data_IF_482742272622
#
_entry.id   IF_482742272622
#
_cell.length_a   1.000
_cell.length_b   1.000
_cell.length_c   1.000
_cell.angle_alpha   90.00
_cell.angle_beta   90.00
_cell.angle_gamma   90.00
#
_symmetry.space_group_name_H-M   'P 1'
#
loop_
_entity.id
_entity.type
_entity.pdbx_description
1 polymer ?
#
# COMPACT_ATOMS: atom_id res chain seq x y z
N UNK A 1 31.71 51.91 -32.09
CA UNK A 1 32.43 50.60 -32.03
C UNK A 1 31.84 49.71 -30.53
N UNK A 2 31.58 48.60 -31.04
CA UNK A 2 30.98 47.09 -30.76
C UNK A 2 30.53 47.33 -29.28
N UNK A 3 29.39 46.11 -29.14
CA UNK A 3 28.80 45.79 -27.84
C UNK A 3 29.15 44.48 -28.54
N UNK A 4 29.69 43.47 -27.11
CA UNK A 4 29.67 42.53 -27.15
C UNK A 4 28.69 41.82 -26.26
N UNK A 5 27.65 41.35 -26.32
CA UNK A 5 26.84 39.92 -25.33
C UNK A 5 27.44 39.10 -25.57
N UNK A 6 27.54 38.37 -24.19
CA UNK A 6 27.59 37.74 -23.80
C UNK A 6 26.71 36.22 -22.99
N UNK A 7 26.47 35.22 -24.51
CA UNK A 7 25.21 34.40 -24.42
C UNK A 7 26.05 33.74 -23.50
N UNK A 8 25.50 32.94 -21.73
CA UNK A 8 25.80 32.60 -21.49
C UNK A 8 24.83 31.09 -21.36
N UNK A 9 25.32 29.86 -21.86
CA UNK A 9 24.86 28.51 -21.99
C UNK A 9 24.68 27.73 -20.82
N UNK A 10 24.07 27.25 -19.87
CA UNK A 10 23.76 27.00 -19.14
C UNK A 10 22.88 25.21 -19.43
N UNK A 11 24.62 24.30 -19.50
CA UNK A 11 24.40 22.94 -19.75
C UNK A 11 23.82 22.28 -18.50
N UNK A 12 22.27 22.06 -18.40
CA UNK A 12 21.84 21.01 -17.05
C UNK A 12 21.91 19.50 -17.52
N UNK A 13 23.12 19.04 -17.19
CA UNK A 13 23.61 17.47 -17.15
C UNK A 13 22.70 16.68 -16.48
N UNK A 14 21.43 16.51 -16.70
CA UNK A 14 20.42 15.63 -15.37
C UNK A 14 21.10 14.24 -15.48
N UNK A 15 21.89 13.88 -14.63
CA UNK A 15 22.03 12.57 -14.57
C UNK A 15 21.00 11.90 -13.76
N UNK A 16 20.18 10.93 -14.79
CA UNK A 16 19.24 10.12 -14.47
C UNK A 16 19.95 8.69 -13.53
N UNK A 17 20.10 8.91 -12.74
CA UNK A 17 20.69 7.56 -11.40
C UNK A 17 19.71 6.68 -11.35
N UNK A 18 19.01 5.92 -11.76
CA UNK A 18 18.39 5.25 -11.42
C UNK A 18 18.34 4.63 -10.11
N UNK A 19 17.46 4.68 -9.42
CA UNK A 19 17.33 4.80 -8.07
C UNK A 19 15.99 2.93 -7.89
N UNK A 20 16.79 1.84 -7.95
CA UNK A 20 15.89 0.78 -7.22
C UNK A 20 15.42 0.89 -6.08
N UNK A 21 14.08 1.51 -6.21
CA UNK A 21 13.94 1.48 -4.93
C UNK A 21 12.97 0.39 -4.65
N UNK A 22 13.78 -0.61 -3.61
CA UNK A 22 12.97 -1.69 -2.85
C UNK A 22 11.83 -0.86 -2.09
N UNK A 23 10.75 -1.66 -2.40
CA UNK A 23 9.98 -1.67 -1.00
C UNK A 23 10.12 -2.06 0.43
N UNK A 24 10.06 -1.91 1.58
CA UNK A 24 10.27 -1.97 2.95
C UNK A 24 9.85 -3.70 2.91
N UNK A 25 10.93 -4.66 2.84
CA UNK A 25 10.55 -5.75 3.11
C UNK A 25 9.81 -6.41 4.60
N UNK A 26 10.29 -4.50 5.71
CA UNK A 26 10.07 -5.31 7.11
C UNK A 26 8.49 -5.37 7.81
N UNK A 27 7.52 -4.69 7.25
CA UNK A 27 6.59 -4.66 8.19
C UNK A 27 6.53 -3.67 8.98
N UNK A 28 7.13 -2.18 8.77
CA UNK A 28 7.23 -1.04 9.47
C UNK A 28 5.90 0.00 9.03
N UNK A 29 4.93 0.51 10.20
CA UNK A 29 3.63 0.75 9.64
C UNK A 29 4.51 2.25 9.45
N UNK A 30 4.79 2.82 8.24
CA UNK A 30 5.33 4.14 7.88
C UNK A 30 4.84 4.52 6.48
N UNK A 31 4.58 6.02 6.75
CA UNK A 31 3.46 6.40 4.94
C UNK A 31 5.23 6.20 3.82
N UNK A 32 4.05 5.71 2.75
CA UNK A 32 4.93 5.14 1.76
C UNK A 32 4.36 6.32 0.51
N UNK A 33 5.45 6.96 -0.11
CA UNK A 33 5.10 8.12 -0.99
C UNK A 33 5.11 7.54 -2.72
N UNK A 34 4.66 7.66 -3.11
CA UNK A 34 4.16 7.67 -4.97
C UNK A 34 4.41 8.14 -6.23
N UNK A 35 5.53 8.25 -6.82
CA UNK A 35 6.07 9.37 -7.82
C UNK A 35 5.04 10.14 -8.10
N UNK A 36 3.83 9.87 -8.35
CA UNK A 36 2.44 10.34 -8.81
C UNK A 36 1.65 11.65 -7.18
N UNK A 37 2.41 11.36 -6.52
CA UNK A 37 2.16 12.79 -5.13
C UNK A 37 1.54 11.86 -4.25
N UNK A 38 0.89 10.27 -4.71
CA UNK A 38 -0.22 9.97 -3.71
C UNK A 38 1.13 9.66 -2.35
N UNK A 39 0.37 9.47 -1.17
CA UNK A 39 0.59 9.17 0.19
C UNK A 39 -0.25 8.12 0.28
N UNK A 40 0.30 6.67 0.73
CA UNK A 40 -0.37 5.32 1.52
C UNK A 40 0.82 5.40 2.75
N UNK A 41 -0.68 5.13 3.88
CA UNK A 41 -0.47 4.44 5.59
C UNK A 41 -0.87 4.00 5.61
N UNK A 42 -0.40 2.79 6.35
CA UNK A 42 -1.04 1.42 6.45
C UNK A 42 -1.02 1.20 8.36
N UNK A 43 -1.88 0.63 9.16
CA UNK A 43 -1.82 0.50 10.78
C UNK A 43 -0.76 -0.75 10.90
N UNK A 44 -0.71 -1.01 11.76
CA UNK A 44 0.78 -1.60 12.19
C UNK A 44 -0.68 -3.10 12.09
N UNK A 45 -2.00 -2.83 13.02
CA UNK A 45 -2.66 -4.40 12.42
C UNK A 45 -4.15 -3.58 12.73
N UNK A 46 -4.81 -4.18 12.43
CA UNK A 46 -6.25 -4.07 11.62
C UNK A 46 -7.54 -5.08 12.44
N UNK A 47 -8.26 -4.99 13.21
CA UNK A 47 -8.91 -5.82 13.60
C UNK A 47 -10.61 -5.55 12.43
N UNK A 48 -11.53 -6.88 12.01
CA UNK A 48 -12.33 -6.63 11.33
C UNK A 48 -13.50 -5.38 11.70
N UNK A 49 -13.66 -4.36 10.40
CA UNK A 49 -14.57 -3.26 10.34
C UNK A 49 -13.91 -2.00 10.79
N UNK A 50 -12.13 -2.45 10.88
CA UNK A 50 -11.43 -0.86 11.06
C UNK A 50 -10.82 -0.66 10.07
N UNK A 51 -10.65 0.59 9.89
CA UNK A 51 -9.58 1.29 8.85
C UNK A 51 -8.24 0.64 8.62
N UNK A 52 -8.22 0.18 7.88
CA UNK A 52 -6.86 -0.54 8.09
C UNK A 52 -5.63 0.23 7.14
N UNK A 53 -5.86 1.01 5.97
CA UNK A 53 -5.20 2.08 5.32
C UNK A 53 -5.68 3.17 4.85
N UNK A 54 -4.92 4.01 4.65
CA UNK A 54 -5.52 5.33 4.11
C UNK A 54 -4.48 5.61 2.65
N UNK A 55 -5.05 5.76 1.64
CA UNK A 55 -3.95 6.67 0.74
C UNK A 55 -4.72 7.96 0.21
N UNK A 56 -3.53 9.22 0.59
CA UNK A 56 -4.13 10.37 0.53
C UNK A 56 -3.42 10.62 -0.75
N UNK A 57 -4.66 10.92 -2.00
CA UNK A 57 -4.16 11.14 -3.59
C UNK A 57 -3.93 12.61 -3.63
N UNK A 58 -2.96 12.94 -4.76
CA UNK A 58 -1.99 14.44 -4.80
C UNK A 58 -3.20 15.15 -5.54
N UNK A 59 -4.47 14.71 -5.62
CA UNK A 59 -5.91 15.48 -6.13
C UNK A 59 -6.83 15.93 -4.77
N UNK A 60 -6.63 15.54 -3.76
CA UNK A 60 -7.19 15.83 -2.81
C UNK A 60 -8.16 14.62 -2.46
N UNK A 61 -8.07 13.69 -2.89
CA UNK A 61 -9.51 12.49 -2.88
C UNK A 61 -8.43 11.74 -1.42
N UNK A 62 -9.26 11.02 -0.59
CA UNK A 62 -9.01 10.44 -0.40
C UNK A 62 -9.34 8.44 -0.13
N UNK A 63 -8.79 7.61 -0.27
CA UNK A 63 -9.16 6.54 -0.14
C UNK A 63 -8.75 5.21 1.11
N UNK A 64 -9.91 5.30 1.77
CA UNK A 64 -9.59 3.75 3.07
C UNK A 64 -9.96 2.67 2.93
N UNK A 65 -9.21 2.04 3.26
CA UNK A 65 -9.35 0.42 3.15
C UNK A 65 -9.59 -0.14 4.72
N UNK A 66 -11.07 -0.85 4.10
CA UNK A 66 -11.21 -1.56 5.20
C UNK A 66 -11.11 -2.69 5.37
N UNK A 67 -11.32 -3.91 6.90
CA UNK A 67 -11.19 -5.37 6.26
C UNK A 67 -12.21 -5.34 6.57
N UNK A 68 -13.29 -6.62 6.31
CA UNK A 68 -14.51 -6.89 6.75
C UNK A 68 -14.05 -8.07 7.24
N UNK A 69 -14.86 -8.80 8.23
CA UNK A 69 -14.83 -9.97 8.90
C UNK A 69 -14.97 -10.77 7.93
N UNK A 70 -13.88 -11.86 8.08
CA UNK A 70 -13.87 -13.34 7.80
C UNK A 70 -14.22 -13.95 8.60
N UNK A 71 -15.46 -14.95 8.32
CA UNK A 71 -16.24 -16.29 8.84
C UNK A 71 -14.96 -17.66 9.08
N UNK A 72 -14.76 -18.34 9.80
CA UNK A 72 -14.22 -19.37 9.62
C UNK A 72 -13.82 -19.83 8.23
N UNK A 73 -12.51 -19.92 8.14
CA UNK A 73 -11.92 -20.36 7.16
C UNK A 73 -12.84 -19.98 5.80
N UNK A 74 -12.95 -18.17 5.82
CA UNK A 74 -13.18 -17.48 4.61
C UNK A 74 -12.86 -16.64 4.31
N UNK A 75 -12.37 -16.12 2.78
CA UNK A 75 -11.43 -14.78 1.96
C UNK A 75 -12.02 -13.49 3.22
N UNK A 76 -11.32 -12.56 3.62
CA UNK A 76 -11.35 -11.55 4.17
C UNK A 76 -11.49 -10.74 2.87
N UNK A 77 -12.85 -10.11 3.22
CA UNK A 77 -13.36 -8.58 2.37
C UNK A 77 -12.84 -7.58 2.53
N UNK A 78 -11.71 -6.79 1.52
CA UNK A 78 -11.39 -5.64 1.56
C UNK A 78 -12.73 -4.75 0.99
N UNK A 79 -12.52 -3.52 1.79
CA UNK A 79 -13.49 -2.57 1.37
C UNK A 79 -12.84 -1.24 0.83
N UNK A 80 -12.99 -0.38 0.01
CA UNK A 80 -12.42 0.38 -0.52
C UNK A 80 -13.40 1.85 -0.47
N UNK A 81 -13.33 2.59 0.23
CA UNK A 81 -14.08 3.85 0.25
C UNK A 81 -13.05 5.25 -0.34
N UNK A 82 -13.90 5.64 -1.60
CA UNK A 82 -13.14 6.90 -1.95
C UNK A 82 -14.14 8.49 -1.58
N UNK A 83 -13.27 9.18 -1.21
CA UNK A 83 -13.79 10.40 -0.48
C UNK A 83 -13.49 11.69 -0.96
N UNK A 84 -13.77 12.48 -1.59
CA UNK A 84 -13.52 13.88 -1.68
C UNK A 84 -13.88 15.19 -0.62
N UNK A 85 -13.58 15.62 0.29
CA UNK A 85 -13.56 16.52 0.95
C UNK A 85 -15.23 16.52 1.87
N UNK A 86 -14.63 15.10 2.27
CA UNK A 86 -15.52 14.42 3.06
C UNK A 86 -16.96 14.00 2.48
N UNK A 87 -17.33 14.05 0.97
CA UNK A 87 -18.17 12.99 0.17
C UNK A 87 -17.54 12.07 -0.59
N UNK A 88 -18.44 10.66 0.19
CA UNK A 88 -18.64 9.54 -0.42
C UNK A 88 -18.25 9.36 -1.77
N UNK A 89 -17.40 9.66 -2.68
CA UNK A 89 -17.64 9.21 -4.08
C UNK A 89 -17.98 7.84 -4.93
N UNK A 90 -16.97 6.82 -4.10
CA UNK A 90 -17.49 5.50 -4.46
C UNK A 90 -16.87 4.73 -3.28
N UNK A 91 -17.87 3.23 -3.42
CA UNK A 91 -17.16 2.27 -2.86
C UNK A 91 -16.75 0.56 -3.48
N UNK A 92 -15.82 -0.01 -3.78
CA UNK A 92 -15.48 -1.48 -4.49
C UNK A 92 -14.98 -2.51 -2.71
N UNK A 93 -15.23 -3.37 -3.33
CA UNK A 93 -14.77 -4.38 -2.26
C UNK A 93 -13.99 -5.81 -3.31
N UNK A 94 -13.12 -6.06 -2.24
CA UNK A 94 -11.76 -7.47 -3.34
C UNK A 94 -11.80 -8.27 -2.59
N UNK A 95 -12.05 -9.70 -2.18
CA UNK A 95 -11.82 -10.70 -1.57
C UNK A 95 -10.55 -11.07 -1.31
N UNK A 96 -9.88 -11.15 -0.33
CA UNK A 96 -8.42 -11.94 0.22
C UNK A 96 -8.22 -13.54 -0.92
N UNK A 97 -6.98 -13.72 -1.44
CA UNK A 97 -7.20 -14.93 -1.81
C UNK A 97 -6.90 -16.10 -0.98
N UNK A 98 -7.16 -17.39 -1.00
CA UNK A 98 -6.71 -18.17 0.05
C UNK A 98 -6.61 -19.20 -0.34
N UNK A 99 -5.60 -19.99 0.16
CA UNK A 99 -4.42 -21.43 -0.03
C UNK A 99 -6.31 -22.51 0.06
N UNK A 100 -6.15 -23.41 -1.04
CA UNK A 100 -7.54 -24.48 -0.35
C UNK A 100 -7.10 -25.43 1.14
N UNK A 101 -8.46 -25.45 1.26
CA UNK A 101 -8.05 -26.11 2.71
C UNK A 101 -7.42 -27.44 2.31
N UNK A 102 -6.52 -27.65 3.42
CA UNK A 102 -5.67 -29.07 3.67
C UNK A 102 -6.61 -30.31 3.71
N UNK A 103 -7.65 -30.41 2.42
CA UNK A 103 -8.36 -31.73 2.79
C UNK A 103 -7.42 -32.82 2.88
N UNK A 104 -7.56 -33.66 3.95
CA UNK A 104 -6.54 -34.96 4.44
C UNK A 104 -7.06 -34.96 6.01
N UNK A 105 -7.87 -35.93 6.45
CA UNK A 105 -7.88 -36.65 7.49
C UNK A 105 -7.68 -35.88 8.62
N UNK A 106 -8.86 -36.26 9.54
CA UNK A 106 -9.20 -35.59 11.14
C UNK A 106 -8.10 -34.88 11.15
N UNK A 107 -9.07 -33.39 11.73
CA UNK A 107 -8.37 -32.12 11.73
C UNK A 107 -8.68 -30.88 10.63
N UNK A 108 -9.06 -30.97 9.74
CA UNK A 108 -9.14 -30.05 8.78
C UNK A 108 -8.79 -28.48 9.55
N UNK A 109 -7.82 -27.95 9.24
CA UNK A 109 -7.14 -26.54 9.29
C UNK A 109 -7.32 -25.60 8.10
N UNK A 110 -7.81 -24.63 8.28
CA UNK A 110 -7.78 -23.67 7.47
C UNK A 110 -6.82 -23.26 6.85
N UNK A 111 -6.84 -23.73 5.43
CA UNK A 111 -5.49 -23.34 4.46
C UNK A 111 -5.20 -21.80 4.92
N UNK A 112 -3.81 -21.46 5.01
CA UNK A 112 -3.36 -20.00 5.00
C UNK A 112 -3.70 -19.17 4.34
N UNK A 113 -3.50 -17.77 4.22
CA UNK A 113 -3.84 -16.75 3.53
C UNK A 113 -2.86 -16.84 2.49
N UNK A 114 -3.13 -16.42 0.71
CA UNK A 114 -2.67 -16.08 -0.21
C UNK A 114 -1.92 -14.67 0.21
N UNK A 115 -1.06 -14.67 0.43
CA UNK A 115 -0.52 -12.42 0.20
C UNK A 115 -1.17 -12.47 -0.93
N UNK A 116 -2.44 -11.33 -0.85
CA UNK A 116 -3.37 -10.99 -2.19
C UNK A 116 -2.49 -9.42 -2.11
N UNK A 117 -1.99 -9.60 -3.50
CA UNK A 117 -1.48 -8.53 -4.24
C UNK A 117 -2.52 -8.16 -5.05
N UNK A 118 -2.63 -6.43 -4.97
CA UNK A 118 -3.84 -5.63 -5.79
C UNK A 118 -3.26 -4.30 -6.25
N UNK A 119 -3.71 -3.69 -7.50
CA UNK A 119 -3.04 -2.55 -8.15
C UNK A 119 -4.38 -1.23 -8.06
N UNK A 120 -4.09 -0.55 -7.13
CA UNK A 120 -4.64 0.89 -6.83
C UNK A 120 -4.73 1.58 -7.80
N UNK A 121 -5.84 2.35 -8.50
CA UNK A 121 -5.69 3.35 -9.37
C UNK A 121 -4.58 2.79 -10.30
N UNK A 122 -3.91 1.86 -10.53
CA UNK A 122 -2.55 1.32 -11.94
C UNK A 122 -1.59 1.80 -10.96
N UNK A 123 -1.46 2.56 -10.01
CA UNK A 123 -0.06 3.37 -9.57
C UNK A 123 -0.16 2.77 -8.53
N UNK A 124 -0.82 1.96 -7.10
CA UNK A 124 -0.62 2.06 -5.78
C UNK A 124 -0.67 0.28 -5.76
N UNK A 125 0.67 -0.05 -5.36
CA UNK A 125 0.63 -1.79 -5.41
C UNK A 125 0.25 -2.00 -3.84
N UNK A 126 -0.31 -3.05 -3.41
CA UNK A 126 -0.96 -3.22 -1.79
C UNK A 126 -0.89 -4.76 -1.98
N UNK A 127 -0.62 -5.19 -1.21
CA UNK A 127 -0.67 -6.58 -0.20
C UNK A 127 -1.17 -6.41 1.01
N UNK A 128 -2.13 -8.05 1.44
CA UNK A 128 -2.55 -7.87 2.35
C UNK A 128 -1.54 -9.53 3.11
N UNK A 129 -1.71 -9.49 3.95
CA UNK A 129 -1.11 -10.67 5.08
C UNK A 129 -1.84 -10.67 6.59
N UNK A 130 -1.50 -11.75 6.78
CA UNK A 130 -1.82 -12.65 8.13
C UNK A 130 -1.00 -12.74 9.00
N UNK A 131 -1.28 -12.24 10.07
CA UNK A 131 0.47 -13.08 10.83
C UNK A 131 -0.27 -13.75 11.84
N UNK A 132 0.58 -14.57 12.56
CA UNK A 132 0.43 -16.08 13.05
C UNK A 132 -0.78 -15.92 14.05
N UNK A 133 -1.03 -14.95 14.37
CA UNK A 133 -1.85 -14.25 15.57
C UNK A 133 -3.26 -13.98 14.92
N UNK A 134 -3.32 -14.28 13.96
CA UNK A 134 -4.87 -14.14 13.06
C UNK A 134 -5.23 -12.63 12.93
N UNK A 135 -4.03 -11.42 12.98
CA UNK A 135 -4.23 -10.52 12.88
C UNK A 135 -3.97 -9.93 11.55
N UNK A 136 -4.43 -9.12 10.59
CA UNK A 136 -4.36 -8.86 9.36
C UNK A 136 -3.29 -7.22 9.53
N UNK A 137 -2.76 -7.07 8.53
CA UNK A 137 -2.31 -6.25 8.32
C UNK A 137 -1.65 -5.98 6.42
N UNK A 138 -1.39 -4.69 5.92
CA UNK A 138 -1.52 -4.33 4.69
C UNK A 138 0.22 -3.61 4.44
N UNK A 139 0.42 -4.19 3.54
CA UNK A 139 1.61 -3.32 3.12
C UNK A 139 1.72 -2.34 1.43
N UNK A 140 2.38 -1.59 1.59
CA UNK A 140 2.34 -0.97 -0.22
C UNK A 140 3.53 -0.85 -0.42
N UNK A 141 3.55 -1.13 -1.90
CA UNK A 141 5.01 -1.45 -2.57
C UNK A 141 5.40 -0.74 -3.46
N UNK A 142 6.26 -0.57 -4.09
CA UNK A 142 6.74 0.39 -5.14
C UNK A 142 6.85 2.25 -5.12
N UNK A 143 6.55 2.40 -3.86
CA UNK A 143 6.41 3.50 -3.51
C UNK A 143 8.17 3.91 -2.51
N UNK A 144 8.05 5.56 -2.22
CA UNK A 144 9.75 5.86 -1.30
C UNK A 144 8.96 5.79 -0.39
N UNK A 145 9.27 5.29 1.11
CA UNK A 145 9.37 5.41 2.48
C UNK A 145 9.84 6.69 2.91
N UNK A 146 8.62 7.42 3.83
CA UNK A 146 9.12 8.51 4.43
C UNK A 146 10.87 8.73 4.98
N UNK A 147 11.28 9.78 5.25
CA UNK A 147 12.95 9.84 5.54
C UNK A 147 11.88 10.14 7.00
N UNK A 148 12.55 8.84 8.38
CA UNK A 148 12.45 9.16 9.95
C UNK A 148 11.96 7.94 10.27
N UNK A 149 11.61 6.94 9.60
CA UNK A 149 10.95 5.51 10.30
C UNK A 149 12.21 4.79 10.60
N UNK A 150 13.16 5.11 11.68
CA UNK A 150 14.14 3.91 11.58
C UNK A 150 13.61 2.78 12.01
N UNK A 151 13.54 1.86 10.96
CA UNK A 151 13.61 0.55 10.95
C UNK A 151 14.25 -0.12 12.22
N UNK A 152 14.08 -0.17 13.46
CA UNK A 152 15.27 -0.84 14.36
C UNK A 152 14.73 -2.41 14.20
N UNK A 153 15.99 -3.03 13.62
CA UNK A 153 15.37 -4.38 13.21
C UNK A 153 15.67 -5.25 14.46
N UNK A 154 14.86 -6.04 14.75
CA UNK A 154 15.05 -7.45 15.82
C UNK A 154 15.12 -8.37 15.00
#
# INVERSE_FOLDING_TARGET
MLRFTLGLLFFIITVSGGFAAKALADGSPGPVSYSNGDVATAEKECDAGDVCATINKSNGEQIKVLIGASGHCNPYVMTFMRYQKDQLLGVWATPTDRNPDTSGMMGAKCGGFRNTHMTIDSAIDMGIFQNTDGKVFVLFFGGTPAPGTNAAAQ
#
